data_IF_192054845406
#
_entry.id   IF_192054845406
#
_cell.length_a   1.000
_cell.length_b   1.000
_cell.length_c   1.000
_cell.angle_alpha   90.00
_cell.angle_beta   90.00
_cell.angle_gamma   90.00
#
_symmetry.space_group_name_H-M   'P 1'
#
loop_
_entity.id
_entity.type
_entity.pdbx_description
1 polymer ?
#
# COMPACT_ATOMS: atom_id res chain seq x y z
N UNK A 1 -7.45 1.73 7.65
CA UNK A 1 -8.32 2.61 7.62
C UNK A 1 -9.21 2.99 6.64
N UNK A 2 -10.46 3.23 6.89
CA UNK A 2 -11.44 3.48 5.74
C UNK A 2 -11.91 4.57 5.89
N UNK A 3 -11.82 5.73 5.01
CA UNK A 3 -11.99 6.75 4.83
C UNK A 3 -13.66 6.82 4.62
N UNK A 4 -14.31 8.38 5.12
CA UNK A 4 -16.14 8.99 4.63
C UNK A 4 -16.08 9.17 4.16
N UNK A 5 -16.25 8.11 2.85
CA UNK A 5 -16.22 8.56 1.46
C UNK A 5 -15.14 8.27 0.40
N UNK A 6 -14.85 9.16 -0.13
CA UNK A 6 -13.18 8.87 -1.21
C UNK A 6 -12.21 9.85 -1.10
N UNK A 7 -11.16 9.56 -1.33
CA UNK A 7 -10.02 10.22 -1.57
C UNK A 7 -9.66 10.68 -2.90
N UNK A 8 -9.67 12.02 -4.13
CA UNK A 8 -9.06 11.73 -4.99
C UNK A 8 -7.45 12.19 -5.32
N UNK A 9 -6.83 10.91 -5.43
CA UNK A 9 -5.54 11.28 -6.18
C UNK A 9 -4.84 11.20 -7.54
N UNK A 10 -6.00 11.48 -8.61
CA UNK A 10 -5.59 11.46 -9.30
C UNK A 10 -4.64 12.69 -10.33
N UNK A 11 -4.00 13.53 -9.29
CA UNK A 11 -3.42 14.44 -9.69
C UNK A 11 -2.15 14.39 -9.04
N UNK A 12 -1.56 13.40 -8.33
CA UNK A 12 -0.26 12.96 -7.61
C UNK A 12 -0.07 11.24 -8.42
N UNK A 13 0.98 11.25 -8.31
CA UNK A 13 1.90 9.64 -8.85
C UNK A 13 3.01 8.90 -7.53
N UNK A 14 2.69 9.62 -6.73
CA UNK A 14 3.40 8.84 -5.35
C UNK A 14 2.59 8.84 -4.07
N UNK A 15 2.63 8.23 -3.37
CA UNK A 15 2.23 7.91 -1.89
C UNK A 15 3.67 7.68 -1.00
N UNK A 16 3.78 9.10 -0.20
CA UNK A 16 4.96 8.89 0.62
C UNK A 16 4.83 8.63 2.26
N UNK A 17 5.47 8.08 3.15
CA UNK A 17 5.73 7.49 4.06
C UNK A 17 6.95 8.21 4.87
N UNK A 18 6.48 9.04 5.86
CA UNK A 18 7.78 9.27 6.79
C UNK A 18 7.47 8.15 7.94
N UNK A 19 8.56 7.45 7.70
CA UNK A 19 8.45 6.13 8.63
C UNK A 19 9.09 5.54 9.53
N UNK A 20 9.43 4.95 10.94
CA UNK A 20 10.57 4.35 11.47
C UNK A 20 10.64 2.78 11.76
N UNK A 21 11.36 1.83 11.03
CA UNK A 21 10.40 0.19 11.30
C UNK A 21 11.76 -0.04 12.26
N UNK A 22 11.14 -1.81 12.35
CA UNK A 22 11.86 -2.47 13.37
C UNK A 22 13.18 -3.66 12.20
N UNK A 23 12.93 -3.36 10.70
CA UNK A 23 13.71 -4.18 9.95
C UNK A 23 13.23 -5.57 9.17
N UNK A 24 11.72 -5.41 9.52
CA UNK A 24 10.58 -6.49 8.88
C UNK A 24 9.95 -5.34 7.69
N UNK A 25 9.45 -6.19 6.73
CA UNK A 25 9.01 -5.61 5.57
C UNK A 25 7.88 -5.60 5.70
N UNK A 26 6.93 -4.32 5.30
CA UNK A 26 5.75 -3.83 5.51
C UNK A 26 4.75 -4.13 3.93
N UNK A 27 3.17 -4.21 4.16
CA UNK A 27 2.73 -4.16 2.35
C UNK A 27 1.66 -3.28 2.96
N UNK A 28 1.87 -2.02 2.03
CA UNK A 28 1.02 -1.22 1.99
C UNK A 28 -0.19 -1.40 0.82
N UNK A 29 -1.51 -1.48 1.27
CA UNK A 29 -2.64 -1.76 0.41
C UNK A 29 -3.15 -0.66 0.63
N UNK A 30 -3.79 -0.15 -0.83
CA UNK A 30 -4.97 0.75 -1.14
C UNK A 30 -6.07 0.24 -1.92
N UNK A 31 -7.57 0.78 -1.45
CA UNK A 31 -8.46 0.45 -1.82
C UNK A 31 -9.63 1.12 -2.60
N UNK A 32 -9.35 0.76 -3.96
CA UNK A 32 -10.37 1.69 -4.32
C UNK A 32 -11.68 1.16 -5.52
N UNK A 33 -12.93 1.98 -5.82
CA UNK A 33 -13.70 2.16 -6.29
C UNK A 33 -13.48 1.64 -7.89
N UNK A 34 -13.25 0.99 -8.42
CA UNK A 34 -13.33 0.21 -9.87
C UNK A 34 -14.84 0.09 -10.41
N UNK A 35 -14.74 1.06 -11.38
CA UNK A 35 -16.05 0.58 -12.42
C UNK A 35 -16.17 -1.23 -12.63
N UNK A 36 -15.06 -1.75 -13.18
CA UNK A 36 -15.23 -2.66 -13.72
C UNK A 36 -16.03 -4.30 -12.93
N UNK A 37 -16.57 -3.71 -11.65
CA UNK A 37 -17.08 -4.85 -10.92
C UNK A 37 -18.58 -4.86 -11.28
N UNK A 38 -18.97 -6.22 -11.69
CA UNK A 38 -20.66 -6.34 -11.58
C UNK A 38 -21.10 -5.72 -10.39
N UNK A 39 -22.22 -5.31 -11.22
CA UNK A 39 -23.64 -4.83 -9.99
C UNK A 39 -24.15 -6.18 -9.12
N UNK A 40 -23.46 -5.34 -7.55
CA UNK A 40 -23.39 -6.14 -6.57
C UNK A 40 -21.61 -6.90 -6.42
N UNK A 41 -20.66 -6.89 -6.59
CA UNK A 41 -19.49 -7.24 -6.49
C UNK A 41 -19.17 -6.11 -5.47
N UNK A 42 -19.29 -6.09 -4.50
CA UNK A 42 -18.36 -5.49 -3.39
C UNK A 42 -17.30 -5.85 -2.73
N UNK A 43 -16.47 -6.81 -4.15
CA UNK A 43 -15.22 -7.37 -3.15
C UNK A 43 -13.97 -5.93 -3.61
N UNK A 44 -13.28 -5.45 -2.27
CA UNK A 44 -12.64 -5.09 -2.59
C UNK A 44 -11.66 -4.61 -3.41
N UNK A 45 -12.01 -3.93 -4.17
CA UNK A 45 -10.54 -3.55 -5.12
C UNK A 45 -9.28 -3.35 -4.69
N UNK A 46 -8.38 -4.46 -4.29
CA UNK A 46 -7.10 -3.76 -3.26
C UNK A 46 -5.75 -3.85 -4.58
N UNK A 47 -5.09 -3.18 -4.08
CA UNK A 47 -3.66 -3.14 -4.90
C UNK A 47 -2.58 -3.18 -3.67
N UNK A 48 -1.24 -3.86 -4.12
CA UNK A 48 -0.66 -3.68 -2.57
C UNK A 48 0.64 -3.54 -3.53
N UNK A 49 1.73 -2.92 -2.83
CA UNK A 49 3.29 -2.55 -2.40
C UNK A 49 3.71 -3.04 -1.34
N UNK A 50 5.00 -3.21 -1.56
CA UNK A 50 5.74 -3.53 -0.72
C UNK A 50 6.87 -2.47 0.17
N UNK A 51 6.63 -2.28 1.35
CA UNK A 51 7.45 -1.23 2.21
C UNK A 51 8.25 -1.49 2.67
N UNK A 52 9.87 -1.26 2.25
CA UNK A 52 10.95 -1.49 3.14
C UNK A 52 11.26 -0.13 3.99
N UNK A 53 11.56 -0.76 5.09
CA UNK A 53 11.75 0.45 6.14
C UNK A 53 13.14 -0.06 6.89
N UNK A 54 14.12 0.97 6.89
CA UNK A 54 15.47 0.43 7.47
C UNK A 54 14.97 0.57 9.09
N UNK A 55 15.93 -0.60 9.42
CA UNK A 55 16.19 -0.69 11.16
C UNK A 55 16.14 0.69 12.07
N UNK A 56 15.54 1.12 12.53
CA UNK A 56 15.87 2.04 14.05
C UNK A 56 16.12 3.76 13.14
N UNK A 57 16.06 3.69 11.81
CA UNK A 57 15.83 5.07 11.23
C UNK A 57 14.82 5.91 10.63
N UNK A 58 14.51 7.09 10.77
CA UNK A 58 13.50 7.83 9.97
C UNK A 58 13.79 7.98 8.63
N UNK A 59 12.65 7.34 7.85
CA UNK A 59 12.66 7.40 6.19
C UNK A 59 11.65 7.53 5.79
N UNK A 60 11.89 8.05 4.15
CA UNK A 60 10.51 8.42 3.44
C UNK A 60 10.37 7.38 2.62
N UNK A 61 9.88 6.78 2.89
CA UNK A 61 9.73 5.95 2.01
C UNK A 61 8.50 6.07 0.56
N UNK A 62 9.01 5.87 -0.88
CA UNK A 62 8.24 6.52 -1.50
C UNK A 62 7.70 5.39 -2.64
N UNK A 63 6.64 5.64 -2.87
CA UNK A 63 5.42 4.11 -3.31
C UNK A 63 5.15 5.06 -4.88
N UNK A 64 5.71 4.93 -5.93
CA UNK A 64 4.64 5.27 -6.94
C UNK A 64 3.73 4.34 -7.40
N UNK A 65 2.51 4.80 -7.56
CA UNK A 65 1.07 4.45 -7.66
C UNK A 65 1.41 3.16 -9.00
N UNK A 66 1.88 3.26 -10.13
CA UNK A 66 1.99 2.15 -10.69
C UNK A 66 2.82 1.12 -10.12
N UNK A 67 3.53 1.02 -9.05
CA UNK A 67 3.77 0.12 -8.24
C UNK A 67 3.16 -0.68 -7.32
N UNK A 68 1.96 -0.34 -7.55
CA UNK A 68 1.07 -1.22 -6.61
C UNK A 68 0.24 -2.22 -7.84
N UNK A 69 0.41 -3.50 -7.09
CA UNK A 69 -0.14 -4.42 -8.21
C UNK A 69 -1.39 -5.12 -7.53
N UNK A 70 -2.65 -5.12 -8.35
CA UNK A 70 -3.90 -5.86 -8.28
C UNK A 70 -3.63 -6.61 -7.48
N UNK A 71 -4.35 -7.20 -6.16
CA UNK A 71 -4.41 -8.58 -5.85
C UNK A 71 -5.93 -8.98 -5.40
N UNK A 72 -6.19 -9.83 -5.49
CA UNK A 72 -7.43 -10.75 -5.17
C UNK A 72 -7.37 -11.76 -4.18
N UNK A 73 -8.29 -12.15 -2.68
CA UNK A 73 -7.40 -12.51 -1.83
C UNK A 73 -6.01 -12.91 -1.42
N UNK A 74 -5.50 -12.10 -1.77
CA UNK A 74 -3.86 -11.90 -1.21
C UNK A 74 -3.13 -12.36 -2.37
N UNK A 75 -3.35 -13.13 -3.82
CA UNK A 75 -2.55 -13.21 -4.69
C UNK A 75 -2.38 -11.84 -5.62
N UNK A 76 -1.85 -11.80 -6.67
CA UNK A 76 -1.50 -10.87 -7.41
C UNK A 76 -2.50 -11.33 -8.88
N UNK A 77 -3.09 -10.32 -9.09
CA UNK A 77 -3.89 -10.85 -10.74
C UNK A 77 -2.81 -10.72 -11.47
N UNK A 78 -2.82 -11.52 -12.64
CA UNK A 78 -2.39 -11.26 -14.13
C UNK A 78 -3.16 -11.28 -14.89
N UNK A 79 -3.65 -9.74 -14.55
CA UNK A 79 -4.56 -9.16 -15.69
C UNK A 79 -4.59 -7.42 -15.40
N UNK A 80 -4.32 -6.99 -16.32
CA UNK A 80 -3.91 -5.22 -16.89
C UNK A 80 -5.27 -4.84 -16.24
N UNK A 81 -5.49 -4.82 -15.14
CA UNK A 81 -6.18 -3.76 -13.98
C UNK A 81 -5.68 -2.57 -13.60
N UNK A 82 -5.92 -1.45 -14.38
CA UNK A 82 -5.58 0.16 -13.88
C UNK A 82 -5.91 0.26 -12.60
N UNK A 83 -5.67 0.75 -11.59
CA UNK A 83 -6.20 1.79 -10.13
C UNK A 83 -6.89 2.65 -10.46
N UNK A 84 -8.34 3.21 -10.00
CA UNK A 84 -8.87 4.20 -10.19
C UNK A 84 -8.04 5.26 -9.01
N UNK A 85 -6.99 6.46 -9.28
CA UNK A 85 -6.66 7.44 -8.31
C UNK A 85 -7.59 8.41 -7.70
N UNK A 86 -9.05 8.77 -8.61
CA UNK A 86 -9.86 9.60 -8.27
C UNK A 86 -10.87 8.75 -7.46
N UNK A 87 -10.78 7.42 -6.85
CA UNK A 87 -11.43 7.21 -5.75
C UNK A 87 -11.07 6.17 -4.50
N UNK A 88 -10.34 6.71 -3.98
CA UNK A 88 -9.36 6.20 -2.87
C UNK A 88 -10.45 6.03 -1.89
N UNK A 89 -10.87 4.66 -1.63
CA UNK A 89 -11.57 4.09 -0.36
C UNK A 89 -11.17 4.07 1.21
N UNK A 90 -9.61 3.75 1.14
CA UNK A 90 -9.21 3.44 2.17
C UNK A 90 -7.71 3.51 2.14
N UNK A 91 -6.96 2.93 2.81
CA UNK A 91 -5.15 2.60 3.45
C UNK A 91 -5.07 1.69 4.18
N UNK A 92 -4.28 0.72 4.10
CA UNK A 92 -3.72 -0.01 5.42
C UNK A 92 -2.05 0.11 5.03
N UNK A 93 -1.52 -0.39 6.39
CA UNK A 93 -0.41 -1.10 6.37
C UNK A 93 -0.21 -2.49 7.44
N UNK A 94 0.72 -3.63 6.67
CA UNK A 94 0.42 -4.66 7.20
C UNK A 94 1.80 -5.24 7.49
N UNK A 95 2.17 -5.87 8.51
CA UNK A 95 3.47 -6.52 8.55
C UNK A 95 3.44 -7.51 7.34
N UNK A 96 4.44 -7.66 6.69
CA UNK A 96 4.55 -9.03 5.69
C UNK A 96 5.40 -9.71 6.74
N UNK A 97 4.58 -11.08 6.81
CA UNK A 97 5.28 -12.31 7.82
C UNK A 97 6.27 -12.95 6.86
N UNK A 98 6.35 -13.17 5.36
CA UNK A 98 6.92 -13.90 4.74
C UNK A 98 7.94 -12.77 3.62
N UNK A 99 9.05 -13.32 3.24
CA UNK A 99 9.59 -12.37 2.59
C UNK A 99 9.94 -11.03 3.15
N UNK A 100 10.79 -10.39 1.40
CA UNK A 100 10.93 -8.93 2.16
C UNK A 100 12.30 -9.00 0.98
N UNK A 101 13.28 -8.19 1.38
CA UNK A 101 14.67 -7.61 0.59
C UNK A 101 15.61 -8.07 1.69
N UNK A 102 16.69 -9.08 0.85
CA UNK A 102 17.30 -10.11 1.50
C UNK A 102 17.63 -9.01 2.67
N UNK A 103 18.04 -9.86 4.01
CA UNK A 103 18.61 -9.75 5.17
C UNK A 103 16.91 -9.27 6.16
N UNK A 104 16.23 -8.62 5.84
CA UNK A 104 14.73 -8.13 6.57
C UNK A 104 14.59 -9.51 7.72
N UNK A 105 13.83 -8.95 8.41
CA UNK A 105 13.33 -9.93 9.50
C UNK A 105 11.92 -10.47 8.80
N UNK A 106 11.84 -11.52 8.98
CA UNK A 106 10.84 -12.44 8.65
C UNK A 106 10.20 -13.01 9.66
N UNK A 107 9.25 -13.91 10.04
CA UNK A 107 8.21 -14.79 10.67
C UNK A 107 7.83 -14.44 11.63
N UNK A 108 6.94 -14.95 12.60
CA UNK A 108 6.78 -14.97 13.37
C UNK A 108 7.37 -13.50 14.77
N UNK A 109 6.57 -13.10 15.61
CA UNK A 109 7.07 -12.69 16.58
C UNK A 109 6.51 -10.67 16.61
N UNK A 110 7.57 -10.14 17.74
CA UNK A 110 7.12 -8.71 17.85
C UNK A 110 7.31 -8.02 16.51
N UNK A 111 6.62 -7.28 16.52
CA UNK A 111 6.81 -5.58 15.10
C UNK A 111 6.69 -4.23 15.58
N UNK A 112 7.12 -3.01 15.37
CA UNK A 112 7.23 -2.13 15.44
C UNK A 112 7.40 -1.17 14.52
N UNK A 113 6.55 -0.69 14.04
CA UNK A 113 6.54 0.72 13.15
C UNK A 113 5.72 1.89 13.54
N UNK A 114 6.66 2.51 13.39
CA UNK A 114 5.97 4.04 13.91
C UNK A 114 5.69 5.17 12.42
N UNK A 115 4.65 5.80 12.25
CA UNK A 115 4.65 6.64 11.62
C UNK A 115 4.29 7.97 11.61
N UNK A 116 5.29 8.79 10.93
CA UNK A 116 4.68 10.45 11.27
C UNK A 116 3.83 10.73 10.13
N UNK A 117 4.22 10.44 8.87
CA UNK A 117 2.88 11.36 8.28
C UNK A 117 2.92 10.33 7.08
N UNK A 118 1.95 10.27 6.46
CA UNK A 118 1.22 10.05 4.93
C UNK A 118 0.98 11.33 4.38
N UNK A 119 1.70 11.43 2.74
CA UNK A 119 1.27 12.12 1.49
C UNK A 119 1.10 11.37 0.27
N UNK A 120 0.35 12.21 -0.27
CA UNK A 120 0.17 11.98 -2.47
C UNK A 120 1.38 13.38 -2.25
N UNK A 121 1.88 12.74 -3.30
CA UNK A 121 3.04 13.66 -4.10
C UNK A 121 2.61 13.38 -5.11
N UNK A 122 3.13 14.54 -6.06
CA UNK A 122 3.12 14.89 -7.72
C UNK A 122 5.20 15.05 -7.89
N UNK A 123 5.67 14.04 -8.56
CA UNK A 123 7.05 13.79 -8.51
C UNK A 123 6.86 14.30 -10.22
N UNK A 124 6.62 14.58 -11.22
CA UNK A 124 6.53 14.69 -12.57
C UNK A 124 6.23 15.97 -12.24
#
# INVERSE_FOLDING_TARGET
MQFDGFIDLEAYDTIALRIKGDGRCYISTIYTENWVNSPGQMEDNSWQSFVFVPKDNWYIAKIPLDHYLPTWRGNVIEAKLEMNPSRILGMSLSVNADGGVPGANSGPGDFKLEIDWIKALRTQ
#
